data_IF_360326703006
#
_entry.id   IF_360326703006
#
_cell.length_a   1.000
_cell.length_b   1.000
_cell.length_c   1.000
_cell.angle_alpha   90.00
_cell.angle_beta   90.00
_cell.angle_gamma   90.00
#
_symmetry.space_group_name_H-M   'P 1'
#
loop_
_entity.id
_entity.type
_entity.pdbx_description
1 polymer ?
#
# COMPACT_ATOMS: atom_id res chain seq x y z
N UNK A 1 1.04 -41.14 14.53
CA UNK A 1 -0.43 -40.97 14.76
C UNK A 1 -0.59 -39.75 13.94
N UNK A 2 -1.64 -39.49 13.05
CA UNK A 2 -1.54 -39.03 12.06
C UNK A 2 -1.44 -37.95 11.62
N UNK A 3 -0.52 -37.55 10.82
CA UNK A 3 -0.10 -35.92 9.92
C UNK A 3 -1.44 -35.11 9.89
N UNK A 4 -1.96 -34.67 10.56
CA UNK A 4 -3.61 -34.14 10.27
C UNK A 4 -3.04 -32.33 10.75
N UNK A 5 -2.47 -32.15 9.29
CA UNK A 5 -2.27 -30.04 9.13
C UNK A 5 -3.77 -30.18 9.13
N UNK A 6 -4.40 -29.32 9.38
CA UNK A 6 -5.13 -28.33 9.10
C UNK A 6 -5.44 -28.12 7.53
N UNK A 7 -6.51 -27.86 7.21
CA UNK A 7 -6.85 -27.19 5.73
C UNK A 7 -7.45 -26.00 5.43
N UNK A 8 -7.41 -25.74 4.71
CA UNK A 8 -8.25 -24.68 3.60
C UNK A 8 -10.08 -25.12 3.87
N UNK A 9 -11.26 -23.91 4.00
CA UNK A 9 -12.55 -24.56 4.34
C UNK A 9 -12.40 -25.00 2.79
N UNK A 10 -11.97 -23.68 1.83
CA UNK A 10 -12.13 -24.20 0.24
C UNK A 10 -11.26 -23.47 -0.37
N UNK A 11 -10.72 -23.71 -1.61
CA UNK A 11 -9.78 -23.10 -2.46
C UNK A 11 -9.73 -22.10 -2.89
N UNK A 12 -11.62 -21.32 -2.81
CA UNK A 12 -11.36 -19.99 -2.82
C UNK A 12 -10.71 -19.30 -1.52
N UNK A 13 -10.82 -19.61 -0.31
CA UNK A 13 -10.04 -19.15 1.07
C UNK A 13 -8.64 -19.38 0.40
N UNK A 14 -8.27 -20.04 0.11
CA UNK A 14 -6.75 -19.50 -0.19
C UNK A 14 -6.01 -18.80 -1.06
N UNK A 15 -7.36 -19.07 -2.65
CA UNK A 15 -6.52 -17.94 -3.02
C UNK A 15 -6.91 -16.80 -3.19
N UNK A 16 -8.20 -16.34 -2.06
CA UNK A 16 -8.76 -14.59 -1.80
C UNK A 16 -7.07 -14.58 -0.43
N UNK A 17 -7.24 -15.65 0.02
CA UNK A 17 -6.18 -14.92 1.01
C UNK A 17 -4.42 -14.48 0.29
N UNK A 18 -4.12 -15.37 -0.65
CA UNK A 18 -2.89 -14.94 -1.61
C UNK A 18 -2.78 -13.95 -2.20
N UNK A 19 -4.33 -13.41 -2.96
CA UNK A 19 -4.88 -12.35 -3.40
C UNK A 19 -4.53 -11.20 -2.14
N UNK A 20 -4.93 -11.21 -1.52
CA UNK A 20 -5.14 -10.24 0.14
C UNK A 20 -3.59 -9.95 0.26
N UNK A 21 -2.79 -10.58 0.26
CA UNK A 21 -1.50 -10.77 0.54
C UNK A 21 -0.78 -10.18 -0.44
N UNK A 22 -0.67 -10.73 -1.88
CA UNK A 22 -0.01 -9.57 -3.08
C UNK A 22 -0.24 -8.38 -2.92
N UNK A 23 -1.88 -7.90 -2.70
CA UNK A 23 -2.44 -7.11 -3.60
C UNK A 23 -2.03 -6.10 -2.29
N UNK A 24 -1.84 -5.07 -2.06
CA UNK A 24 -1.76 -3.85 -0.99
C UNK A 24 -1.55 -2.31 -1.62
N UNK A 25 -0.99 -1.76 -0.91
CA UNK A 25 -0.89 -0.26 -0.85
C UNK A 25 -0.10 -0.23 -2.07
N UNK A 26 1.14 -0.43 -2.46
CA UNK A 26 2.43 -0.65 -3.25
C UNK A 26 1.72 -0.42 -4.58
N UNK A 27 0.52 -1.39 -4.75
CA UNK A 27 -0.16 -1.72 -6.23
C UNK A 27 -0.67 0.08 -6.58
N UNK A 28 -1.42 0.67 -5.05
CA UNK A 28 -2.01 1.88 -5.54
C UNK A 28 -0.86 3.07 -5.65
N UNK A 29 0.17 2.94 -4.85
CA UNK A 29 0.96 4.24 -4.33
C UNK A 29 2.40 4.12 -5.44
N UNK A 30 2.87 3.37 -5.65
CA UNK A 30 4.00 2.68 -6.24
C UNK A 30 3.92 2.44 -7.78
N UNK A 31 3.14 1.44 -8.02
CA UNK A 31 3.10 1.04 -9.50
C UNK A 31 2.63 1.94 -10.79
N UNK A 32 2.04 2.81 -10.10
CA UNK A 32 1.42 3.60 -11.32
C UNK A 32 2.67 4.89 -11.04
N UNK A 33 2.78 5.08 -10.43
CA UNK A 33 4.17 6.41 -10.00
C UNK A 33 5.31 5.71 -11.09
N UNK A 34 5.57 4.66 -10.94
CA UNK A 34 6.60 4.31 -11.75
C UNK A 34 6.54 3.83 -12.95
N UNK A 35 5.46 3.85 -13.24
CA UNK A 35 4.87 4.01 -14.86
C UNK A 35 5.06 5.29 -15.37
N UNK A 36 4.76 6.22 -14.81
CA UNK A 36 4.62 7.54 -14.70
C UNK A 36 6.55 8.14 -14.82
N UNK A 37 6.82 7.70 -13.78
CA UNK A 37 8.56 8.13 -13.93
C UNK A 37 9.35 7.35 -14.81
N UNK A 38 9.31 6.32 -15.38
CA UNK A 38 9.84 5.13 -15.99
C UNK A 38 9.50 5.45 -17.53
N UNK A 39 8.57 6.25 -18.18
CA UNK A 39 8.55 6.50 -19.55
C UNK A 39 6.77 5.83 -20.17
N UNK A 40 6.21 5.71 -19.16
CA UNK A 40 4.74 5.41 -19.36
C UNK A 40 4.54 4.29 -19.67
N UNK A 41 3.65 3.72 -20.26
CA UNK A 41 3.80 2.80 -21.04
C UNK A 41 4.68 1.56 -21.97
N UNK A 42 5.44 2.41 -21.68
CA UNK A 42 7.07 1.57 -22.24
C UNK A 42 7.63 0.97 -20.55
N UNK A 43 7.13 1.31 -19.51
CA UNK A 43 7.85 0.74 -18.30
C UNK A 43 7.06 -0.72 -18.22
N UNK A 44 5.80 -0.95 -18.84
CA UNK A 44 5.10 -2.36 -19.14
C UNK A 44 6.31 -3.58 -19.64
N UNK A 45 6.76 -3.15 -20.71
CA UNK A 45 8.02 -3.85 -20.94
C UNK A 45 8.93 -4.49 -20.20
N UNK A 46 9.79 -3.76 -19.42
CA UNK A 46 10.92 -4.38 -18.27
C UNK A 46 9.46 -4.94 -17.23
N UNK A 47 8.50 -4.30 -16.53
CA UNK A 47 8.10 -4.80 -15.70
C UNK A 47 7.76 -6.28 -15.95
N UNK A 48 7.03 -6.64 -17.24
CA UNK A 48 6.33 -7.96 -17.54
C UNK A 48 7.12 -8.58 -17.97
N UNK A 49 8.62 -8.20 -18.25
CA UNK A 49 9.63 -9.45 -18.27
C UNK A 49 9.97 -9.62 -17.10
N UNK A 50 10.34 -8.66 -16.44
CA UNK A 50 10.83 -9.25 -14.71
C UNK A 50 9.54 -9.81 -14.09
N UNK A 51 8.69 -9.85 -14.53
CA UNK A 51 7.60 -10.91 -13.84
C UNK A 51 7.60 -11.88 -14.35
N UNK A 52 7.57 -12.39 -15.39
CA UNK A 52 7.54 -13.78 -16.13
C UNK A 52 9.08 -14.79 -15.99
N UNK A 53 10.16 -13.74 -16.05
CA UNK A 53 11.57 -14.80 -15.76
C UNK A 53 12.02 -14.40 -13.92
N UNK A 54 11.60 -13.48 -13.20
CA UNK A 54 12.49 -13.09 -11.85
C UNK A 54 10.56 -13.94 -11.16
N UNK A 55 9.75 -12.69 -11.29
CA UNK A 55 8.43 -12.94 -9.95
C UNK A 55 7.91 -14.09 -10.06
N UNK A 56 6.96 -14.49 -11.07
CA UNK A 56 6.28 -15.56 -11.34
C UNK A 56 7.05 -16.77 -10.66
N UNK A 57 8.32 -17.04 -11.57
CA UNK A 57 8.99 -18.39 -11.10
C UNK A 57 9.27 -18.31 -9.41
N UNK A 58 9.60 -17.31 -8.74
CA UNK A 58 10.12 -17.28 -7.33
C UNK A 58 9.13 -17.51 -6.54
N UNK A 59 7.35 -16.99 -6.93
CA UNK A 59 6.46 -17.29 -6.23
C UNK A 59 5.80 -18.33 -6.52
N UNK A 60 5.94 -19.23 -7.58
CA UNK A 60 5.64 -20.05 -8.08
C UNK A 60 6.13 -21.53 -7.20
N UNK A 61 7.94 -21.02 -6.74
CA UNK A 61 8.74 -22.13 -6.31
C UNK A 61 8.25 -21.89 -4.68
N UNK A 62 8.10 -20.27 -3.98
CA UNK A 62 7.52 -20.71 -3.12
C UNK A 62 6.25 -21.55 -2.09
N UNK A 63 5.28 -21.25 -3.04
CA UNK A 63 4.06 -22.19 -3.25
C UNK A 63 3.96 -23.27 -3.04
N UNK A 64 4.76 -24.00 -4.41
CA UNK A 64 5.28 -25.23 -4.43
C UNK A 64 5.84 -25.93 -3.82
N UNK A 65 6.67 -25.13 -2.80
CA UNK A 65 7.41 -25.55 -1.62
C UNK A 65 6.81 -26.19 -0.72
N UNK A 66 5.88 -24.93 0.10
CA UNK A 66 5.02 -25.24 0.55
C UNK A 66 4.10 -26.06 1.01
N UNK A 67 3.48 -26.31 -0.38
CA UNK A 67 2.59 -27.41 0.08
C UNK A 67 3.23 -28.41 -0.19
N UNK A 68 3.83 -28.75 -0.90
CA UNK A 68 4.78 -30.23 -0.55
C UNK A 68 5.39 -30.55 0.57
N UNK A 69 6.27 -29.56 1.19
CA UNK A 69 6.90 -29.87 2.21
C UNK A 69 5.52 -29.96 3.71
N UNK A 70 4.49 -28.87 3.67
CA UNK A 70 3.46 -29.24 4.38
C UNK A 70 3.72 -28.50 5.66
N UNK A 71 4.73 -27.41 5.93
CA UNK A 71 5.38 -26.74 7.07
C UNK A 71 5.74 -25.12 6.99
N UNK A 72 5.68 -24.74 7.91
CA UNK A 72 5.94 -23.17 7.77
C UNK A 72 7.61 -23.10 7.54
N UNK A 73 7.70 -21.42 7.68
CA UNK A 73 9.13 -21.16 7.08
C UNK A 73 10.60 -22.53 7.51
N UNK A 74 10.78 -21.91 8.54
CA UNK A 74 12.01 -22.48 9.46
C UNK A 74 11.73 -23.71 9.42
N UNK A 75 11.05 -24.54 9.60
CA UNK A 75 10.57 -26.21 9.59
C UNK A 75 11.22 -26.47 7.86
N UNK A 76 10.52 -26.12 6.80
CA UNK A 76 10.68 -26.29 5.49
C UNK A 76 12.30 -25.97 5.29
N UNK A 77 12.47 -25.34 5.32
CA UNK A 77 14.36 -24.71 5.39
C UNK A 77 14.93 -26.14 5.76
N UNK A 78 14.97 -26.10 6.96
CA UNK A 78 15.51 -27.05 7.71
C UNK A 78 15.23 -28.65 7.32
N UNK A 79 14.09 -29.15 6.27
CA UNK A 79 14.18 -30.17 6.05
C UNK A 79 14.39 -30.14 4.37
N UNK A 80 14.40 -29.54 3.21
CA UNK A 80 15.04 -29.45 2.33
C UNK A 80 16.59 -29.54 2.40
N UNK A 81 16.99 -28.58 3.36
CA UNK A 81 18.89 -28.65 3.12
C UNK A 81 18.79 -27.95 4.79
N UNK A 82 18.78 -28.60 5.48
CA UNK A 82 20.10 -28.34 6.80
C UNK A 82 20.62 -27.14 7.42
N UNK A 83 21.37 -27.18 6.47
CA UNK A 83 22.80 -26.45 6.60
C UNK A 83 22.27 -25.04 6.34
N UNK A 84 21.07 -24.67 5.40
CA UNK A 84 20.34 -23.56 4.92
C UNK A 84 18.99 -23.39 6.23
N UNK A 85 18.92 -23.79 7.36
CA UNK A 85 17.88 -23.75 8.01
C UNK A 85 17.80 -21.91 8.62
N UNK A 86 19.09 -21.50 8.84
CA UNK A 86 19.42 -20.30 8.84
C UNK A 86 18.16 -19.48 7.88
N UNK A 87 17.96 -19.79 6.75
CA UNK A 87 17.19 -18.98 6.03
C UNK A 87 16.16 -18.69 6.04
N UNK A 88 15.35 -19.84 7.01
CA UNK A 88 13.46 -19.60 7.52
C UNK A 88 13.67 -18.58 8.69
N UNK A 89 14.62 -18.56 9.12
CA UNK A 89 14.37 -17.71 10.89
C UNK A 89 14.99 -16.41 10.30
N UNK A 90 15.57 -15.71 9.12
CA UNK A 90 15.94 -14.88 8.58
C UNK A 90 14.39 -14.08 7.84
N UNK A 91 13.83 -14.99 7.15
CA UNK A 91 12.49 -14.56 6.94
C UNK A 91 11.36 -14.40 7.63
N UNK A 92 11.57 -15.28 8.99
CA UNK A 92 10.30 -14.86 10.02
C UNK A 92 10.52 -13.56 10.42
N UNK A 93 11.81 -13.30 10.52
CA UNK A 93 12.72 -12.28 11.39
C UNK A 93 12.35 -10.91 10.35
N UNK A 94 12.22 -11.10 9.13
CA UNK A 94 12.19 -9.68 8.26
C UNK A 94 10.44 -9.50 8.16
N UNK A 95 9.54 -10.57 8.58
CA UNK A 95 8.34 -10.51 8.39
C UNK A 95 7.31 -9.69 9.85
N UNK A 96 8.47 -9.95 11.09
CA UNK A 96 8.40 -9.40 12.06
C UNK A 96 8.77 -8.04 12.49
N UNK A 97 9.94 -7.64 11.65
CA UNK A 97 10.26 -6.14 11.66
C UNK A 97 9.04 -5.52 10.45
N UNK A 98 8.63 -5.90 9.34
CA UNK A 98 7.70 -5.58 8.42
C UNK A 98 6.07 -5.30 9.39
N UNK A 99 5.83 -6.16 10.18
CA UNK A 99 4.41 -5.87 11.34
C UNK A 99 5.00 -4.43 11.92
N UNK A 100 6.50 -4.42 12.54
CA UNK A 100 5.92 -2.98 13.10
C UNK A 100 5.63 -1.65 12.68
N UNK A 101 6.33 -1.11 11.58
CA UNK A 101 5.71 -0.22 10.57
C UNK A 101 5.11 -0.24 9.99
N UNK A 102 4.67 -1.81 9.09
CA UNK A 102 3.66 -1.42 8.32
C UNK A 102 2.04 -1.38 8.94
N UNK A 103 1.82 -1.86 10.04
CA UNK A 103 0.25 -1.45 10.64
C UNK A 103 0.30 -0.31 11.20
N UNK A 104 1.29 1.10 11.46
CA UNK A 104 1.32 2.06 11.46
C UNK A 104 0.37 2.94 9.96
N UNK A 105 0.69 2.45 9.17
CA UNK A 105 0.03 3.04 7.77
C UNK A 105 -1.48 2.73 7.77
N UNK A 106 -1.95 1.18 8.11
CA UNK A 106 -3.09 1.19 8.18
C UNK A 106 -3.82 2.04 9.92
N UNK A 107 -3.36 2.25 10.80
CA UNK A 107 -3.56 3.20 11.29
C UNK A 107 -3.75 4.62 11.47
N UNK A 108 -3.37 5.07 10.03
CA UNK A 108 -2.88 6.06 9.99
C UNK A 108 -4.73 6.41 8.53
N UNK A 109 -4.90 4.99 8.26
CA UNK A 109 -5.75 4.83 7.28
C UNK A 109 -7.29 4.84 7.92
N UNK A 110 -7.20 4.25 8.95
CA UNK A 110 -8.37 4.24 9.99
C UNK A 110 -8.70 5.82 10.87
N UNK A 111 -7.35 6.08 11.05
CA UNK A 111 -7.48 7.64 11.62
C UNK A 111 -8.08 8.75 10.61
N UNK A 112 -8.01 8.90 9.40
CA UNK A 112 -8.40 9.02 8.19
C UNK A 112 -9.61 8.61 8.10
N UNK A 113 -10.32 7.80 7.76
CA UNK A 113 -11.58 7.18 8.35
C UNK A 113 -12.26 7.78 9.20
N UNK A 114 -11.63 7.56 10.71
CA UNK A 114 -12.70 7.90 11.32
C UNK A 114 -12.67 9.61 11.47
N UNK A 115 -11.72 10.67 10.77
CA UNK A 115 -11.84 11.61 10.60
C UNK A 115 -12.97 12.22 9.40
N UNK A 116 -13.25 11.14 8.72
CA UNK A 116 -14.41 11.56 7.38
C UNK A 116 -15.57 12.08 7.56
N UNK A 117 -16.10 11.22 8.86
CA UNK A 117 -17.10 11.31 9.29
C UNK A 117 -17.92 13.04 10.04
N UNK A 118 -18.03 13.71 9.30
CA UNK A 118 -18.02 15.07 9.41
C UNK A 118 -18.39 15.67 8.13
N UNK A 119 -19.18 16.98 8.31
CA UNK A 119 -19.92 17.78 7.31
C UNK A 119 -19.23 18.37 5.96
N UNK A 120 -17.55 18.64 6.51
CA UNK A 120 -16.77 19.54 5.96
C UNK A 120 -15.26 18.52 6.27
N UNK A 121 -14.85 18.16 5.22
CA UNK A 121 -13.54 17.35 5.18
C UNK A 121 -12.49 18.20 6.05
N UNK A 122 -11.78 17.89 7.05
CA UNK A 122 -10.94 18.96 7.81
C UNK A 122 -9.80 19.02 6.95
N UNK A 123 -9.11 18.42 5.92
CA UNK A 123 -8.46 18.74 4.70
C UNK A 123 -8.50 19.54 3.76
N UNK A 124 -9.48 20.08 3.90
CA UNK A 124 -10.08 20.92 2.51
C UNK A 124 -9.79 22.87 2.63
N UNK A 125 -9.63 23.52 4.14
CA UNK A 125 -9.51 24.50 4.49
C UNK A 125 -8.25 24.98 5.34
N UNK A 126 -7.87 26.12 5.49
CA UNK A 126 -6.41 26.39 5.81
C UNK A 126 -6.86 27.26 7.25
N UNK A 127 -7.44 27.37 7.92
CA UNK A 127 -8.61 28.00 8.92
C UNK A 127 -8.46 27.46 10.22
N UNK A 128 -7.74 26.62 10.31
CA UNK A 128 -8.12 25.59 11.47
C UNK A 128 -6.29 25.61 12.45
N UNK A 129 -6.52 25.10 13.60
CA UNK A 129 -5.88 25.25 14.60
C UNK A 129 -4.14 24.90 14.55
N UNK A 130 -4.53 23.68 13.34
CA UNK A 130 -2.57 23.54 13.12
C UNK A 130 -2.17 23.86 11.76
N UNK A 131 -2.75 24.86 11.29
CA UNK A 131 -2.79 25.60 10.17
C UNK A 131 -1.64 26.47 10.22
N UNK A 132 -0.94 26.58 9.24
CA UNK A 132 0.62 28.33 9.35
C UNK A 132 -0.12 28.94 8.46
N UNK A 133 0.75 30.28 8.62
CA UNK A 133 0.01 31.67 7.62
C UNK A 133 0.59 30.87 6.25
N UNK A 134 1.77 29.86 5.50
CA UNK A 134 1.80 29.45 4.57
C UNK A 134 0.97 28.48 3.96
N UNK A 135 0.06 28.35 4.80
CA UNK A 135 -0.88 27.28 4.24
C UNK A 135 -2.06 27.93 2.70
N UNK A 136 -1.98 27.25 1.87
CA UNK A 136 -3.11 27.50 0.86
C UNK A 136 -3.87 26.39 0.80
N UNK A 137 -5.34 27.27 0.45
CA UNK A 137 -6.14 25.85 0.07
C UNK A 137 -5.95 25.24 -1.22
N UNK A 138 -7.38 24.71 -1.99
CA UNK A 138 -6.95 24.03 -2.83
C UNK A 138 -7.74 24.99 -3.95
N UNK A 139 -7.44 26.18 -4.26
CA UNK A 139 -8.31 26.97 -5.04
C UNK A 139 -8.38 27.37 -6.50
N UNK A 140 -9.04 27.37 -6.99
CA UNK A 140 -9.34 27.46 -8.34
C UNK A 140 -9.04 28.54 -8.92
N UNK A 141 -7.98 29.77 -8.38
CA UNK A 141 -7.78 31.26 -8.73
C UNK A 141 -6.42 31.10 -7.87
N UNK A 142 -5.42 30.43 -9.36
CA UNK A 142 -4.36 31.14 -9.74
C UNK A 142 -4.53 32.01 -10.45
N UNK A 143 -5.31 32.88 -10.73
CA UNK A 143 -5.72 34.42 -11.62
C UNK A 143 -4.32 34.57 -10.51
N UNK A 144 -3.03 34.65 -11.25
CA UNK A 144 -2.47 36.07 -10.80
C UNK A 144 -2.74 37.23 -10.14
N UNK A 145 -2.59 36.87 -9.04
CA UNK A 145 -2.76 38.74 -8.13
C UNK A 145 -1.56 39.40 -8.84
N UNK A 146 -2.13 40.16 -10.08
CA UNK A 146 -1.34 41.14 -11.07
C UNK A 146 -2.07 42.38 -10.35
N UNK A 147 -2.53 42.34 -8.82
CA UNK A 147 -3.11 43.57 -8.22
C UNK A 147 -2.61 43.40 -6.68
N UNK A 148 -1.93 43.23 -6.58
CA UNK A 148 -1.20 43.60 -5.20
C UNK A 148 -0.05 44.29 -5.68
N UNK A 149 -0.23 45.92 -5.48
CA UNK A 149 0.97 46.72 -5.45
C UNK A 149 2.25 46.71 -4.45
N UNK A 150 3.15 45.85 -4.96
CA UNK A 150 4.09 45.62 -4.20
C UNK A 150 5.18 47.05 -4.51
N UNK A 151 5.61 47.83 -3.65
CA UNK A 151 5.78 48.75 -3.44
C UNK A 151 7.45 47.85 -1.92
N UNK A 152 8.02 47.34 -3.09
CA UNK A 152 8.87 46.14 -2.12
C UNK A 152 9.87 46.22 -2.75
N UNK A 153 11.19 47.05 -2.13
CA UNK A 153 12.30 47.13 -2.54
C UNK A 153 13.38 45.71 -3.30
N UNK A 154 13.60 45.42 -4.09
CA UNK A 154 14.45 43.95 -4.45
C UNK A 154 15.77 43.92 -3.04
N UNK A 155 15.94 43.00 -1.85
CA UNK A 155 16.61 42.97 -1.61
C UNK A 155 17.52 41.72 -2.28
N UNK A 156 18.38 41.69 -2.95
CA UNK A 156 19.49 40.92 -3.17
C UNK A 156 19.97 40.37 -1.94
N UNK A 157 19.47 38.67 -1.35
CA UNK A 157 20.13 37.81 -0.76
C UNK A 157 20.13 36.52 -1.19
N UNK A 158 21.61 36.35 -1.92
CA UNK A 158 22.51 34.99 -1.81
C UNK A 158 21.99 34.16 -0.76
N UNK A 159 21.34 33.09 -0.51
CA UNK A 159 21.67 32.23 0.48
C UNK A 159 21.50 30.49 -0.32
N UNK A 160 22.40 29.86 -0.24
CA UNK A 160 22.44 28.50 -0.51
C UNK A 160 22.03 27.94 0.87
N UNK A 161 20.90 27.33 0.48
CA UNK A 161 19.78 26.37 1.50
C UNK A 161 18.72 25.82 0.73
N UNK A 162 18.46 24.81 0.82
CA UNK A 162 17.35 24.09 0.39
C UNK A 162 16.27 24.45 0.84
N UNK A 163 15.81 25.16 -0.35
CA UNK A 163 13.98 25.64 -0.07
C UNK A 163 13.53 24.84 0.31
N UNK A 164 12.77 24.84 1.51
CA UNK A 164 11.45 24.67 1.74
C UNK A 164 10.68 25.39 1.19
N UNK A 165 9.43 24.59 0.59
CA UNK A 165 8.81 25.20 -0.48
C UNK A 165 7.83 26.20 0.21
N UNK A 166 7.69 27.62 -0.68
CA UNK A 166 7.37 28.99 -0.14
C UNK A 166 5.90 28.74 0.60
N UNK A 167 5.13 27.62 -0.14
CA UNK A 167 3.64 27.76 0.54
C UNK A 167 3.16 25.77 0.68
N UNK A 168 2.39 25.82 1.62
CA UNK A 168 1.93 24.52 1.86
C UNK A 168 0.49 24.36 1.65
N UNK A 169 0.10 23.06 0.79
CA UNK A 169 -1.28 23.00 0.75
C UNK A 169 -2.20 22.37 2.18
N UNK A 170 -3.18 23.16 2.44
CA UNK A 170 -4.33 22.33 3.39
C UNK A 170 -3.97 20.79 3.69
N UNK A 171 -3.64 19.74 2.69
CA UNK A 171 -3.88 18.51 3.24
C UNK A 171 -2.59 18.07 3.56
N UNK A 172 -1.61 19.11 3.13
CA UNK A 172 -0.09 18.76 3.99
C UNK A 172 0.17 18.93 5.11
N UNK A 173 -0.64 20.10 5.74
CA UNK A 173 -0.60 20.49 6.99
C UNK A 173 -1.24 19.67 7.99
N UNK A 174 -2.66 19.27 6.93
CA UNK A 174 -3.35 18.30 7.94
C UNK A 174 -2.72 17.20 8.25
N UNK A 175 -1.99 16.23 7.05
CA UNK A 175 -1.43 14.87 7.85
C UNK A 175 0.09 15.22 8.48
N UNK A 176 0.91 16.47 7.81
CA UNK A 176 2.08 16.41 8.54
C UNK A 176 1.86 17.00 10.47
N UNK A 177 0.90 17.80 10.45
CA UNK A 177 0.54 19.06 11.87
C UNK A 177 0.28 18.38 12.85
N UNK A 178 -1.14 18.07 11.91
CA UNK A 178 -2.56 17.61 12.81
C UNK A 178 -2.56 16.13 13.01
N UNK A 179 -2.24 15.26 11.57
CA UNK A 179 -2.24 13.67 11.92
C UNK A 179 -1.18 13.52 13.13
N UNK A 180 0.20 13.92 12.15
CA UNK A 180 1.96 13.36 12.63
C UNK A 180 2.26 14.20 13.55
N UNK A 181 1.78 15.17 13.28
CA UNK A 181 2.65 16.10 14.76
C UNK A 181 4.25 16.27 14.17
N UNK A 182 4.37 16.12 13.76
CA UNK A 182 6.00 16.01 12.60
C UNK A 182 6.82 17.46 13.37
N UNK A 183 6.04 18.26 12.97
CA UNK A 183 6.26 19.68 13.17
C UNK A 183 6.78 19.56 14.72
N UNK A 184 6.87 19.21 15.56
CA UNK A 184 6.74 18.98 17.16
C UNK A 184 8.60 18.48 17.22
N UNK A 185 8.84 17.46 16.29
CA UNK A 185 10.09 16.54 16.19
C UNK A 185 11.30 17.52 15.83
N UNK A 186 12.48 17.26 15.99
CA UNK A 186 13.80 17.81 15.34
C UNK A 186 14.32 16.75 14.49
N UNK A 187 14.21 15.73 14.53
CA UNK A 187 14.17 14.03 14.15
C UNK A 187 14.43 13.20 14.99
N UNK A 188 14.81 11.92 14.29
CA UNK A 188 15.00 10.88 15.06
C UNK A 188 15.09 10.19 16.76
N UNK A 189 15.90 11.38 17.00
CA UNK A 189 16.49 11.73 18.02
C UNK A 189 15.65 12.15 19.21
N UNK A 190 14.50 12.80 18.77
CA UNK A 190 13.42 13.62 19.49
C UNK A 190 12.10 12.49 19.33
N UNK A 191 11.72 12.18 19.46
CA UNK A 191 10.43 11.41 19.29
C UNK A 191 8.94 12.04 19.59
N UNK A 192 9.23 13.38 20.73
CA UNK A 192 7.62 13.62 21.52
C UNK A 192 7.32 12.95 22.28
N UNK A 193 5.98 13.29 22.32
CA UNK A 193 4.98 12.88 23.35
C UNK A 193 4.23 11.47 22.29
N UNK A 194 3.66 10.58 22.64
CA UNK A 194 2.52 9.78 22.15
C UNK A 194 1.63 10.29 22.00
N UNK A 195 1.48 10.28 20.59
CA UNK A 195 -0.07 10.61 20.29
C UNK A 195 -0.86 9.83 20.15
N UNK A 196 -2.37 9.64 21.57
CA UNK A 196 -2.97 8.60 22.01
C UNK A 196 -3.91 8.45 21.05
N UNK A 197 -4.62 9.02 20.41
CA UNK A 197 -5.51 8.87 19.06
C UNK A 197 -5.18 8.11 18.04
N UNK A 198 -3.82 8.12 17.64
CA UNK A 198 -2.78 7.27 16.71
C UNK A 198 -2.49 5.81 17.64
N UNK A 199 -2.38 5.70 18.89
CA UNK A 199 -2.18 4.70 19.57
C UNK A 199 -3.40 3.81 19.71
N UNK A 200 -4.46 4.66 19.60
CA UNK A 200 -5.53 3.44 19.67
C UNK A 200 -6.24 3.30 18.70
N UNK A 201 -5.86 4.09 17.58
CA UNK A 201 -6.03 3.48 16.10
C UNK A 201 -4.92 1.66 15.58
N UNK A 202 -3.73 2.17 16.43
CA UNK A 202 -2.47 1.08 15.86
C UNK A 202 -3.10 -0.16 17.11
N UNK A 203 -3.77 0.56 18.09
CA UNK A 203 -4.32 -0.78 18.99
C UNK A 203 -5.83 -0.99 18.75
N UNK A 204 -6.94 -0.75 18.17
CA UNK A 204 -7.97 -1.17 16.97
C UNK A 204 -7.10 -2.27 15.57
N UNK A 205 -6.36 -1.61 15.54
CA UNK A 205 -5.86 -2.61 14.15
C UNK A 205 -5.24 -3.80 14.95
N UNK A 206 -4.74 -4.14 15.71
CA UNK A 206 -4.14 -5.15 16.28
C UNK A 206 -4.97 -6.14 17.15
N UNK A 207 -6.29 -5.37 17.29
CA UNK A 207 -7.47 -6.01 18.11
C UNK A 207 -7.99 -7.12 16.42
N UNK A 208 -8.17 -5.94 15.08
CA UNK A 208 -8.47 -6.76 14.13
C UNK A 208 -7.61 -8.28 13.41
N UNK A 209 -6.21 -7.73 13.48
CA UNK A 209 -5.42 -8.71 12.97
C UNK A 209 -5.68 -10.00 14.33
N UNK A 210 -5.65 -10.11 15.23
CA UNK A 210 -5.53 -11.15 16.21
C UNK A 210 -6.87 -11.35 16.36
N UNK A 211 -8.38 -11.03 16.01
CA UNK A 211 -9.35 -11.91 15.88
C UNK A 211 -9.41 -12.20 14.79
N UNK A 212 -8.63 -11.47 13.28
CA UNK A 212 -8.67 -12.63 12.06
C UNK A 212 -7.98 -14.06 12.02
N UNK A 213 -6.69 -13.52 12.88
CA UNK A 213 -6.16 -14.56 13.14
C UNK A 213 -5.72 -15.64 14.05
N UNK A 214 -6.41 -15.47 15.27
CA UNK A 214 -6.94 -16.46 16.17
C UNK A 214 -7.11 -17.79 16.12
N UNK A 215 -7.94 -17.85 15.60
CA UNK A 215 -8.65 -19.53 15.06
C UNK A 215 -7.78 -19.79 13.94
N UNK A 216 -6.94 -19.36 13.54
CA UNK A 216 -5.89 -19.45 12.44
C UNK A 216 -6.53 -19.21 10.95
N UNK A 217 -5.96 -20.04 10.20
CA UNK A 217 -6.91 -20.27 8.65
C UNK A 217 -8.72 -20.46 8.55
N UNK A 218 -9.33 -20.95 9.88
CA UNK A 218 -10.73 -20.95 9.85
C UNK A 218 -10.86 -20.00 9.54
N UNK A 219 -10.63 -18.94 10.47
CA UNK A 219 -11.23 -17.54 10.23
C UNK A 219 -10.79 -16.96 9.56
N UNK A 220 -9.41 -16.65 9.21
CA UNK A 220 -8.78 -15.56 8.45
C UNK A 220 -9.19 -15.86 7.22
N UNK A 221 -9.32 -17.35 6.80
CA UNK A 221 -10.10 -17.65 5.60
C UNK A 221 -10.88 -17.06 5.11
N UNK A 222 -12.04 -16.46 6.48
CA UNK A 222 -13.29 -16.47 6.12
C UNK A 222 -13.59 -14.37 5.91
N UNK A 223 -12.23 -13.97 6.72
CA UNK A 223 -12.55 -12.28 6.83
C UNK A 223 -11.68 -11.64 5.68
N UNK A 224 -10.77 -12.70 4.92
CA UNK A 224 -10.36 -12.33 3.39
C UNK A 224 -11.42 -12.34 2.25
N UNK A 225 -12.72 -12.88 2.46
CA UNK A 225 -13.32 -12.27 1.98
C UNK A 225 -14.20 -10.96 1.56
N UNK A 226 -14.02 -10.41 2.62
CA UNK A 226 -14.36 -8.72 3.33
C UNK A 226 -13.34 -8.13 2.23
N UNK A 227 -12.38 -8.62 3.08
CA UNK A 227 -11.03 -7.39 3.01
C UNK A 227 -9.78 -7.76 1.57
N UNK A 228 -10.19 -8.81 1.15
CA UNK A 228 -9.11 -8.88 -0.51
C UNK A 228 -10.82 -8.69 -1.16
N UNK A 229 -12.17 -8.53 -0.86
CA UNK A 229 -13.32 -8.38 -2.21
C UNK A 229 -13.46 -6.63 -2.35
N UNK A 230 -13.34 -6.32 -1.18
CA UNK A 230 -14.00 -4.60 -0.62
C UNK A 230 -13.20 -3.66 -2.02
N UNK A 231 -12.07 -4.19 -1.92
CA UNK A 231 -10.69 -3.01 -2.58
C UNK A 231 -11.51 -3.04 -4.14
N UNK A 232 -11.88 -4.16 -4.77
CA UNK A 232 -11.96 -4.06 -6.20
C UNK A 232 -12.98 -3.24 -6.22
N UNK A 233 -14.35 -3.65 -5.33
CA UNK A 233 -15.68 -2.82 -5.44
C UNK A 233 -15.29 -1.23 -5.80
N UNK A 234 -14.30 -0.77 -4.46
CA UNK A 234 -13.94 0.67 -4.69
C UNK A 234 -12.95 1.01 -5.77
N UNK A 235 -11.89 0.51 -5.73
CA UNK A 235 -11.63 0.53 -7.23
C UNK A 235 -12.21 0.77 -9.07
N UNK A 236 -13.39 -0.24 -8.68
CA UNK A 236 -14.49 -0.04 -9.87
C UNK A 236 -15.06 1.15 -9.68
N UNK A 237 -15.69 1.82 -8.76
CA UNK A 237 -16.79 2.92 -7.94
C UNK A 237 -15.71 4.03 -8.53
N UNK A 238 -14.32 3.42 -7.81
CA UNK A 238 -13.39 5.24 -8.22
C UNK A 238 -12.69 5.16 -9.39
N UNK A 239 -13.04 4.45 -10.32
CA UNK A 239 -12.22 4.29 -11.58
C UNK A 239 -13.22 4.76 -12.65
N UNK A 240 -15.00 4.87 -12.23
CA UNK A 240 -15.76 5.21 -12.75
C UNK A 240 -16.20 6.49 -12.57
N UNK A 241 -16.11 6.67 -11.58
CA UNK A 241 -15.94 8.47 -10.97
C UNK A 241 -14.58 8.74 -11.43
N UNK A 242 -13.57 8.37 -11.38
CA UNK A 242 -12.22 9.16 -12.04
C UNK A 242 -12.17 9.28 -13.48
N UNK A 243 -12.70 8.52 -14.46
CA UNK A 243 -12.97 8.73 -16.23
C UNK A 243 -14.07 9.69 -15.94
N UNK A 244 -14.80 9.91 -15.44
CA UNK A 244 -16.04 11.10 -15.40
C UNK A 244 -15.29 12.37 -15.54
N UNK A 245 -14.11 12.57 -14.50
CA UNK A 245 -13.97 13.79 -14.14
C UNK A 245 -13.42 14.60 -15.70
N UNK A 246 -13.30 16.24 -15.47
CA UNK A 246 -12.81 16.66 -16.37
C UNK A 246 -11.33 16.72 -16.06
N UNK A 247 -10.40 16.71 -16.91
CA UNK A 247 -8.98 16.58 -17.27
C UNK A 247 -8.80 15.19 -16.70
N UNK A 248 -9.53 14.11 -17.01
CA UNK A 248 -9.67 12.28 -16.85
C UNK A 248 -8.03 12.07 -17.69
N UNK A 249 -8.71 12.23 -18.86
CA UNK A 249 -8.30 11.83 -20.39
C UNK A 249 -6.28 12.48 -20.38
N UNK A 250 -5.94 13.52 -19.33
CA UNK A 250 -4.77 14.49 -19.65
C UNK A 250 -4.27 13.32 -18.80
N UNK A 251 -4.51 13.30 -17.40
CA UNK A 251 -3.62 11.94 -16.44
C UNK A 251 -3.69 10.75 -16.72
N UNK A 252 -4.60 10.43 -17.73
CA UNK A 252 -4.38 8.96 -18.40
C UNK A 252 -3.01 8.85 -19.41
N UNK A 253 -3.13 10.08 -20.27
CA UNK A 253 -1.69 9.97 -21.28
C UNK A 253 -0.54 10.39 -20.17
N UNK A 254 -0.54 10.88 -18.95
CA UNK A 254 1.11 11.39 -18.28
C UNK A 254 0.81 9.61 -17.95
N UNK A 255 -0.21 9.06 -17.37
CA UNK A 255 0.57 7.28 -17.22
C UNK A 255 0.48 6.24 -18.21
N UNK A 256 -0.05 6.32 -19.36
CA UNK A 256 0.53 5.46 -20.47
C UNK A 256 1.35 6.36 -22.00
N UNK A 257 1.57 7.35 -21.66
CA UNK A 257 2.37 7.64 -22.57
C UNK A 257 3.41 7.44 -23.19
N UNK A 258 3.94 6.05 -23.99
CA UNK A 258 4.97 5.78 -23.76
C UNK A 258 6.59 6.71 -24.84
N UNK A 259 7.43 6.38 -23.39
CA UNK A 259 8.42 6.98 -23.86
C UNK A 259 9.57 5.64 -24.24
N UNK A 260 9.57 4.88 -25.19
CA UNK A 260 10.86 3.76 -25.31
C UNK A 260 12.07 4.55 -24.95
N UNK A 261 12.60 5.63 -24.80
CA UNK A 261 14.03 6.02 -24.92
C UNK A 261 14.49 5.70 -23.00
N UNK A 262 13.37 5.75 -22.40
CA UNK A 262 13.22 5.06 -20.61
C UNK A 262 14.17 3.87 -20.84
N UNK A 263 13.55 2.77 -21.25
CA UNK A 263 14.13 1.52 -20.85
C UNK A 263 15.66 1.45 -21.93
N UNK A 264 16.61 2.19 -22.09
CA UNK A 264 17.60 1.93 -21.68
C UNK A 264 18.42 2.16 -20.78
N UNK A 265 17.29 2.93 -19.99
CA UNK A 265 18.09 3.16 -18.45
C UNK A 265 18.31 1.80 -17.46
N UNK A 266 19.42 1.64 -16.99
CA UNK A 266 19.51 0.52 -16.15
C UNK A 266 18.65 0.84 -15.06
N UNK A 267 18.24 1.86 -14.86
CA UNK A 267 17.57 2.42 -13.12
C UNK A 267 16.20 1.60 -13.33
N UNK A 268 15.60 2.21 -14.63
CA UNK A 268 14.27 1.70 -15.18
C UNK A 268 13.96 0.04 -14.84
N UNK A 269 14.95 -0.87 -15.32
CA UNK A 269 14.88 -2.13 -15.16
C UNK A 269 14.93 -2.76 -13.57
N UNK A 270 15.69 -1.66 -12.81
CA UNK A 270 15.99 -2.14 -11.27
C UNK A 270 14.22 -2.06 -10.75
N UNK A 271 13.80 -0.79 -10.99
CA UNK A 271 12.88 -0.71 -10.78
C UNK A 271 11.54 -1.10 -10.74
N UNK A 272 11.25 -1.89 -12.06
CA UNK A 272 10.81 -2.78 -12.32
C UNK A 272 10.59 -4.11 -12.27
N UNK A 273 12.17 -4.55 -11.64
CA UNK A 273 12.36 -5.48 -10.63
C UNK A 273 12.28 -5.90 -9.71
N UNK A 274 12.77 -4.20 -8.56
CA UNK A 274 12.08 -4.38 -7.20
C UNK A 274 10.71 -3.95 -7.05
N UNK A 275 9.81 -3.44 -8.07
CA UNK A 275 8.47 -3.34 -7.76
C UNK A 275 7.73 -4.94 -8.02
N UNK A 276 8.45 -5.80 -8.82
CA UNK A 276 8.03 -7.08 -9.49
C UNK A 276 7.91 -7.94 -7.97
N UNK A 277 9.29 -7.91 -7.00
CA UNK A 277 9.64 -8.23 -6.02
C UNK A 277 8.87 -8.32 -4.86
N UNK A 278 8.44 -6.98 -5.03
CA UNK A 278 8.14 -6.60 -3.43
C UNK A 278 6.56 -6.75 -3.60
N UNK A 279 5.89 -6.39 -5.23
CA UNK A 279 4.58 -6.59 -5.57
C UNK A 279 4.19 -8.06 -4.96
N UNK A 280 4.64 -9.25 -5.39
CA UNK A 280 4.38 -10.67 -5.50
C UNK A 280 4.65 -11.09 -3.60
N UNK A 281 5.38 -10.37 -3.45
CA UNK A 281 5.64 -11.33 -2.23
C UNK A 281 6.78 -12.22 -2.08
N UNK A 282 7.29 -12.94 -2.56
CA UNK A 282 8.27 -13.64 -2.47
C UNK A 282 9.05 -13.50 -1.59
N UNK A 283 9.50 -14.70 -0.72
CA UNK A 283 10.77 -14.71 -0.03
C UNK A 283 10.17 -14.05 1.71
N UNK A 284 8.71 -13.42 1.78
CA UNK A 284 8.48 -13.27 3.15
C UNK A 284 8.23 -14.55 3.83
N UNK A 285 7.98 -15.91 2.97
CA UNK A 285 7.27 -17.15 4.36
C UNK A 285 5.66 -17.24 4.05
N UNK A 286 5.28 -16.31 3.48
CA UNK A 286 4.04 -15.89 3.87
C UNK A 286 3.27 -16.86 2.84
N UNK A 287 3.73 -17.12 1.25
CA UNK A 287 3.47 -17.93 0.41
C UNK A 287 3.57 -19.27 1.11
N UNK A 288 4.98 -19.22 0.91
CA UNK A 288 4.76 -20.81 1.99
C UNK A 288 4.18 -21.67 2.78
N UNK A 289 3.91 -20.45 4.15
CA UNK A 289 2.74 -20.80 5.24
C UNK A 289 1.63 -21.46 4.24
N UNK A 290 0.92 -19.84 3.83
CA UNK A 290 -0.19 -20.40 3.10
C UNK A 290 -0.53 -21.20 2.46
N UNK A 291 0.23 -22.01 1.49
CA UNK A 291 0.59 -23.21 0.33
C UNK A 291 0.52 -24.11 1.76
N UNK A 292 1.23 -24.22 2.63
CA UNK A 292 1.52 -25.40 3.40
C UNK A 292 0.22 -26.05 4.23
N UNK A 293 -0.79 -25.30 3.93
CA UNK A 293 -2.39 -25.50 4.37
C UNK A 293 -3.62 -26.51 3.04
N UNK A 294 -2.62 -25.89 2.16
CA UNK A 294 -3.16 -26.80 0.94
C UNK A 294 -3.60 -28.44 0.75
N UNK A 295 -4.24 -28.33 -0.09
CA UNK A 295 -4.28 -30.16 -0.21
C UNK A 295 -2.74 -30.50 -0.99
N UNK A 296 -2.49 -31.61 -0.71
CA UNK A 296 -1.05 -32.13 -1.61
C UNK A 296 -1.36 -32.21 -2.85
N UNK A 297 -2.32 -32.45 -3.57
CA UNK A 297 -2.37 -33.04 -5.00
C UNK A 297 -3.55 -31.60 -5.76
N UNK A 298 -3.79 -30.40 -4.98
CA UNK A 298 -3.79 -29.29 -5.07
C UNK A 298 -3.27 -28.35 -6.82
N UNK A 299 -3.78 -28.25 -7.62
CA UNK A 299 -2.78 -27.63 -8.77
C UNK A 299 -2.45 -26.05 -8.51
N UNK A 300 -1.16 -25.74 -7.62
CA UNK A 300 -0.53 -24.69 -6.85
C UNK A 300 -0.18 -24.45 -8.82
N UNK A 301 0.01 -24.62 -9.53
CA UNK A 301 0.79 -23.84 -10.74
C UNK A 301 -0.34 -23.08 -11.44
N UNK A 302 -1.30 -23.45 -11.48
CA UNK A 302 -2.76 -22.63 -12.11
C UNK A 302 -2.75 -21.42 -10.79
N UNK A 303 -2.83 -21.79 -9.72
CA UNK A 303 -3.33 -20.74 -8.67
C UNK A 303 -2.47 -19.50 -8.69
N UNK A 304 -0.70 -20.46 -8.84
CA UNK A 304 0.36 -19.07 -9.16
C UNK A 304 0.21 -18.28 -10.05
N UNK A 305 -0.24 -18.52 -11.04
CA UNK A 305 -0.03 -17.64 -12.42
C UNK A 305 -1.62 -17.00 -12.31
N UNK A 306 -2.77 -17.38 -11.64
CA UNK A 306 -3.79 -16.66 -11.48
C UNK A 306 -3.19 -15.64 -11.07
N UNK A 307 -3.10 -15.65 -9.27
CA UNK A 307 -3.08 -14.81 -8.15
C UNK A 307 -1.69 -13.37 -8.73
N UNK A 308 -0.51 -14.13 -9.75
CA UNK A 308 -0.22 -13.38 -9.97
C UNK A 308 -0.26 -12.20 -10.95
N UNK A 309 -1.25 -12.83 -12.46
CA UNK A 309 -1.95 -12.00 -13.23
C UNK A 309 -2.78 -10.97 -12.46
N UNK A 310 -3.81 -11.63 -11.72
CA UNK A 310 -4.84 -10.73 -10.80
C UNK A 310 -4.21 -9.93 -9.81
N UNK A 311 -2.81 -9.53 -9.34
CA UNK A 311 -2.14 -8.68 -8.33
C UNK A 311 -1.86 -7.95 -9.91
N UNK A 312 -0.89 -7.89 -10.52
CA UNK A 312 -0.35 -7.00 -11.93
C UNK A 312 -1.90 -6.49 -12.27
N UNK A 313 -2.57 -7.19 -12.36
CA UNK A 313 -3.88 -6.32 -13.68
C UNK A 313 -4.24 -5.34 -12.57
N UNK A 314 -4.47 -5.29 -10.77
CA UNK A 314 -4.60 -4.86 -9.70
C UNK A 314 -4.25 -3.78 -9.96
N UNK A 315 -2.79 -3.63 -10.07
CA UNK A 315 -1.75 -2.54 -9.94
C UNK A 315 -1.90 -1.37 -11.20
N UNK A 316 -2.25 -2.43 -12.54
CA UNK A 316 -2.73 -1.64 -13.40
C UNK A 316 -3.86 -0.96 -13.95
N UNK A 317 -4.75 -1.84 -12.94
CA UNK A 317 -6.27 -0.98 -13.25
C UNK A 317 -5.93 0.32 -12.06
N UNK A 318 -5.60 0.33 -10.37
CA UNK A 318 -5.33 0.97 -9.37
C UNK A 318 -4.71 1.97 -10.66
N UNK A 319 -3.60 2.33 -11.39
CA UNK A 319 -3.09 2.68 -12.08
C UNK A 319 -3.93 3.92 -12.81
N UNK A 320 -5.28 3.67 -13.32
CA UNK A 320 -6.00 4.31 -14.28
C UNK A 320 -7.26 5.64 -13.31
N UNK A 321 -7.09 4.92 -11.82
CA UNK A 321 -7.95 5.45 -10.88
C UNK A 321 -6.79 6.28 -10.21
N UNK A 322 -6.00 6.48 -9.98
CA UNK A 322 -5.10 7.17 -9.06
C UNK A 322 -4.77 8.46 -10.50
N UNK A 323 -4.44 7.99 -11.75
CA UNK A 323 -4.10 8.91 -12.75
C UNK A 323 -4.98 9.87 -13.33
N UNK A 324 -6.35 9.32 -12.95
CA UNK A 324 -7.85 9.78 -13.93
C UNK A 324 -7.80 11.45 -12.68
N UNK A 325 -8.09 10.62 -11.33
CA UNK A 325 -7.97 11.64 -10.20
C UNK A 325 -6.77 12.93 -10.40
N UNK A 326 -5.65 12.47 -10.47
CA UNK A 326 -4.47 13.43 -10.63
C UNK A 326 -4.44 14.03 -11.55
N UNK A 327 -5.21 13.95 -12.79
CA UNK A 327 -5.14 14.48 -14.34
C UNK A 327 -6.49 15.75 -13.29
N UNK A 328 -7.57 15.15 -13.00
CA UNK A 328 -8.12 16.20 -12.62
C UNK A 328 -8.14 17.24 -12.04
N UNK A 329 -7.20 17.08 -10.76
CA UNK A 329 -6.74 17.55 -9.89
C UNK A 329 -5.68 18.65 -10.88
N UNK A 330 -4.85 18.26 -11.12
CA UNK A 330 -4.26 18.95 -12.54
C UNK A 330 -4.63 20.26 -13.07
N UNK A 331 -6.25 19.63 -14.07
CA UNK A 331 -6.71 20.51 -14.40
C UNK A 331 -7.74 21.67 -13.79
N UNK A 332 -8.06 21.42 -12.45
CA UNK A 332 -8.09 22.14 -11.66
C UNK A 332 -7.71 23.15 -11.01
N UNK A 333 -6.81 22.71 -10.41
CA UNK A 333 -5.78 23.80 -9.82
C UNK A 333 -4.35 23.86 -10.91
N UNK A 334 -4.49 23.92 -12.17
CA UNK A 334 -3.66 24.51 -13.61
C UNK A 334 -2.12 24.12 -12.96
N UNK A 335 -2.04 23.98 -12.17
CA UNK A 335 -0.64 23.04 -11.69
C UNK A 335 -0.27 21.83 -12.60
N UNK A 336 0.69 21.48 -12.84
CA UNK A 336 1.59 20.34 -13.77
C UNK A 336 1.30 18.72 -12.84
N UNK A 337 0.94 18.20 -13.67
CA UNK A 337 1.09 16.72 -13.18
C UNK A 337 2.26 16.46 -12.16
N UNK A 338 3.19 16.86 -12.59
CA UNK A 338 4.37 16.14 -11.94
C UNK A 338 4.74 16.94 -11.00
N UNK A 339 3.95 17.77 -10.22
CA UNK A 339 4.14 18.40 -9.01
C UNK A 339 2.87 17.50 -7.93
N UNK A 340 2.22 16.71 -7.99
CA UNK A 340 1.35 16.07 -8.01
C UNK A 340 1.70 14.93 -7.77
N UNK A 341 2.21 14.22 -9.14
CA UNK A 341 2.50 12.78 -8.65
C UNK A 341 3.73 12.55 -8.07
N UNK A 342 3.15 12.18 -6.72
CA UNK A 342 4.20 11.48 -5.86
C UNK A 342 4.09 9.91 -5.40
N UNK A 343 4.89 9.36 -5.10
CA UNK A 343 4.80 7.84 -4.66
C UNK A 343 4.27 7.59 -2.76
N UNK A 344 4.20 6.89 -2.30
CA UNK A 344 4.54 6.51 -0.86
C UNK A 344 3.02 7.19 -0.05
N UNK A 345 2.98 7.16 0.71
CA UNK A 345 1.98 7.73 2.32
C UNK A 345 1.70 8.84 1.28
N UNK A 346 2.52 9.98 0.69
CA UNK A 346 2.05 11.27 0.83
C UNK A 346 0.79 11.13 -0.63
N UNK A 347 0.70 10.31 -1.88
CA UNK A 347 -0.04 10.03 -2.99
C UNK A 347 -1.51 9.86 -1.94
N UNK A 348 -1.84 9.06 -0.79
CA UNK A 348 -2.86 8.62 -0.63
C UNK A 348 -3.25 9.35 0.46
N UNK A 349 -2.72 10.26 1.47
CA UNK A 349 -2.86 10.64 2.87
C UNK A 349 -2.15 12.21 2.69
N UNK A 350 -2.25 12.80 1.38
CA UNK A 350 -2.12 14.58 0.96
C UNK A 350 -2.93 14.45 -0.09
N UNK A 351 -2.02 14.03 -1.08
CA UNK A 351 -2.69 14.42 -3.02
C UNK A 351 -4.10 14.22 -2.94
N UNK A 352 -4.44 12.58 -3.02
CA UNK A 352 -5.86 12.21 -3.26
C UNK A 352 -6.71 12.44 -2.49
N UNK A 353 -7.06 12.78 -1.45
CA UNK A 353 -7.43 13.06 -0.03
C UNK A 353 -7.90 14.73 -0.62
N UNK A 354 -6.94 15.22 -0.94
CA UNK A 354 -7.27 16.82 -1.53
C UNK A 354 -7.59 16.79 -2.92
N UNK A 355 -7.46 15.81 -3.51
CA UNK A 355 -9.18 15.54 -4.74
C UNK A 355 -9.75 15.62 -4.60
N UNK A 356 -10.19 14.19 -3.31
CA UNK A 356 -11.09 13.87 -3.15
C UNK A 356 -12.76 15.26 -2.45
N UNK A 357 -11.38 15.92 -1.64
CA UNK A 357 -12.38 16.76 -1.03
C UNK A 357 -12.92 18.47 -2.05
N UNK A 358 -12.56 18.16 -3.25
CA UNK A 358 -13.08 18.99 -4.41
C UNK A 358 -14.28 18.26 -5.02
N UNK A 359 -14.18 17.36 -5.07
CA UNK A 359 -15.72 16.52 -5.63
C UNK A 359 -17.10 16.60 -4.60
N UNK A 360 -18.08 17.21 -5.44
CA UNK A 360 -19.42 16.84 -5.31
C UNK A 360 -19.57 15.11 -4.23
N UNK A 361 -20.03 15.44 -2.92
CA UNK A 361 -19.95 14.16 -2.18
C UNK A 361 -18.80 13.53 -1.75
N UNK A 362 -17.88 14.35 -1.49
CA UNK A 362 -16.63 14.05 -1.22
C UNK A 362 -16.26 13.49 0.21
N UNK A 363 -17.36 13.68 1.18
CA UNK A 363 -17.51 12.81 2.47
C UNK A 363 -17.29 10.79 1.60
N UNK A 364 -18.39 10.49 1.07
CA UNK A 364 -18.82 9.17 0.47
C UNK A 364 -17.12 9.04 0.12
N UNK A 365 -16.96 9.91 -1.04
CA UNK A 365 -15.41 9.32 -1.44
C UNK A 365 -14.39 9.20 -0.56
N UNK A 366 -14.34 10.20 0.62
CA UNK A 366 -13.40 9.40 1.82
C UNK A 366 -13.46 8.29 2.49
N UNK A 367 -14.55 8.18 2.44
CA UNK A 367 -15.08 6.87 3.45
C UNK A 367 -15.05 5.43 2.70
N UNK A 368 -15.32 5.39 1.12
CA UNK A 368 -14.51 4.39 0.79
C UNK A 368 -13.25 4.25 0.43
N UNK A 369 -12.53 5.29 0.06
CA UNK A 369 -11.07 4.94 -0.13
C UNK A 369 -10.50 4.65 1.10
N UNK A 370 -10.25 5.75 2.12
CA UNK A 370 -9.87 5.35 3.58
C UNK A 370 -10.43 3.62 4.12
N UNK A 371 -11.55 3.21 3.69
CA UNK A 371 -11.74 1.59 4.02
C UNK A 371 -11.03 0.88 2.86
N UNK A 372 -10.54 1.41 1.40
CA UNK A 372 -9.67 0.43 0.85
C UNK A 372 -8.65 0.22 1.26
N UNK A 373 -8.11 1.47 1.96
CA UNK A 373 -6.37 1.62 2.54
C UNK A 373 -6.53 0.48 3.76
N UNK A 374 -7.52 0.51 4.10
CA UNK A 374 -7.82 -0.02 5.45
C UNK A 374 -7.48 -1.95 5.14
N UNK A 375 -8.38 -2.33 4.10
CA UNK A 375 -8.75 -3.44 3.42
C UNK A 375 -7.57 -3.99 2.76
N UNK A 376 -7.00 -2.90 2.61
CA UNK A 376 -5.64 -3.59 1.65
C UNK A 376 -4.64 -3.56 2.45
N UNK A 377 -4.52 -2.78 3.22
CA UNK A 377 -3.31 -3.24 4.59
C UNK A 377 -3.08 -4.57 5.27
N UNK A 378 -4.67 -4.46 5.81
CA UNK A 378 -5.08 -5.33 6.51
C UNK A 378 -4.59 -7.10 6.23
N UNK A 379 -4.68 -7.51 4.54
CA UNK A 379 -4.69 -8.77 4.52
C UNK A 379 -3.05 -8.82 4.29
N UNK A 380 -2.29 -7.95 3.96
CA UNK A 380 -1.03 -8.26 3.72
C UNK A 380 -0.41 -8.09 5.63
N UNK A 381 -1.06 -7.79 6.35
CA UNK A 381 -0.43 -7.93 7.68
C UNK A 381 -1.06 -9.07 8.29
N UNK A 382 -2.05 -9.61 7.64
CA UNK A 382 -2.44 -11.02 8.00
C UNK A 382 -1.55 -12.01 7.49
N UNK A 383 -1.02 -12.40 6.29
CA UNK A 383 0.12 -12.88 5.77
C UNK A 383 1.13 -13.14 6.41
N UNK A 384 1.51 -11.75 6.57
CA UNK A 384 3.10 -11.40 7.50
C UNK A 384 2.90 -12.11 8.95
N UNK A 385 1.74 -11.71 9.69
CA UNK A 385 2.00 -12.36 11.05
C UNK A 385 1.37 -13.89 10.74
N UNK A 386 1.15 -14.63 9.83
CA UNK A 386 0.70 -15.90 9.76
C UNK A 386 2.03 -16.41 9.36
N UNK A 387 2.71 -15.98 8.91
CA UNK A 387 3.81 -16.57 8.06
C UNK A 387 4.87 -16.93 9.70
N UNK A 388 5.07 -15.91 10.62
CA UNK A 388 5.71 -16.09 12.30
C UNK A 388 5.03 -17.22 12.29
N UNK A 389 3.82 -16.85 12.68
CA UNK A 389 2.96 -17.67 13.83
C UNK A 389 3.14 -19.86 13.39
N UNK A 390 2.60 -19.24 12.06
CA UNK A 390 3.11 -20.48 11.41
C UNK A 390 4.49 -21.06 11.45
N UNK A 391 5.47 -20.42 11.49
CA UNK A 391 6.74 -21.03 11.55
C UNK A 391 6.93 -21.39 12.95
N UNK A 392 6.46 -20.42 14.15
CA UNK A 392 6.98 -20.63 14.94
C UNK A 392 6.14 -22.11 15.77
N UNK A 393 4.94 -22.30 15.22
CA UNK A 393 3.73 -23.41 15.37
C UNK A 393 4.66 -24.48 14.67
N UNK A 394 5.40 -25.15 13.64
CA UNK A 394 5.83 -25.78 13.46
C UNK A 394 6.92 -26.56 13.87
N UNK A 395 7.56 -25.21 14.46
CA UNK A 395 9.07 -25.23 14.94
C UNK A 395 9.09 -25.78 16.55
N UNK A 396 7.97 -25.18 17.26
CA UNK A 396 8.01 -25.51 18.67
C UNK A 396 6.50 -25.80 18.84
N UNK A 397 6.32 -26.75 19.19
CA UNK A 397 5.00 -27.21 19.58
C UNK A 397 4.13 -26.64 20.35
N UNK A 398 4.86 -26.20 21.95
CA UNK A 398 4.56 -25.82 22.54
C UNK A 398 3.74 -24.12 21.76
N UNK A 399 4.08 -23.65 21.12
CA UNK A 399 3.05 -22.16 20.73
C UNK A 399 2.21 -22.86 19.96
N UNK A 400 1.99 -24.03 18.72
CA UNK A 400 1.40 -24.54 18.12
C UNK A 400 -0.02 -24.76 19.03
N UNK A 401 0.13 -25.35 20.04
CA UNK A 401 -0.78 -26.14 21.05
C UNK A 401 -1.86 -24.53 21.81
N UNK A 402 -0.77 -23.84 22.08
CA UNK A 402 -1.53 -22.05 22.78
C UNK A 402 -1.81 -21.24 21.75
N UNK A 403 -2.11 -21.44 20.58
CA UNK A 403 -2.67 -20.51 19.30
C UNK A 403 -2.94 -19.29 19.61
N UNK A 404 -3.91 -19.44 20.22
CA UNK A 404 -4.89 -19.11 21.01
C UNK A 404 -4.01 -17.63 22.00
N UNK A 405 -3.59 -18.03 22.85
CA UNK A 405 -2.73 -17.39 24.09
C UNK A 405 -1.55 -16.55 23.37
N UNK A 406 -0.74 -17.27 22.40
CA UNK A 406 0.57 -16.30 21.95
C UNK A 406 0.12 -16.03 20.68
#
# INVERSE_FOLDING_TARGET
>A
TGDLRETWSGKVDFLLSVIGFAVDLANVWRFPYLCYKNGGGAFLVPYCIMLFVGGIPLFYMELALGQFHRKGAITCWGRIVPLFKGIGYSVVLIAFYVDFYYNVIIAWALRFFFASFTDMLPWTTCDNPWNTPKCRPLDNSWSADTNSSMNGTFKNSSQNGQQLPEYSSASFEYFSRAILELHRSEGLHDLGSIKWDMALCLFVVYIICYFSLWKGISTSGKVVWFTALFPYAVLLILLVRGITLPGSAEGIKYYLSPNFSSITKAEVWVDAATQVFFSLGPGFGVLLAYASYNEYHNNVYQDALLTSVINSCTSFIAGFVIFSVLGYMAHVTGQNIADVATEGPGLVFIVYPAAIATMPGSIFWALIFFMMLLTLGLDSSFGGSEAIITALSDEFPVIGKNREIF
#
